data_IF_472227387863
#
_entry.id   IF_472227387863
#
_cell.length_a   1.000
_cell.length_b   1.000
_cell.length_c   1.000
_cell.angle_alpha   90.00
_cell.angle_beta   90.00
_cell.angle_gamma   90.00
#
_symmetry.space_group_name_H-M   'P 1'
#
loop_
_entity.id
_entity.type
_entity.pdbx_description
1 polymer ?
#
# COMPACT_ATOMS: atom_id res chain seq x y z
N UNK A 1 -43.39 -14.28 -8.87
CA UNK A 1 -43.36 -13.23 -9.65
C UNK A 1 -41.89 -11.87 -8.50
N UNK A 2 -41.00 -11.84 -9.08
CA UNK A 2 -40.26 -11.14 -8.11
C UNK A 2 -39.89 -9.73 -9.34
N UNK A 3 -39.78 -8.22 -8.06
CA UNK A 3 -39.56 -7.33 -9.51
C UNK A 3 -37.33 -7.61 -9.13
N UNK A 4 -36.93 -7.35 -10.07
CA UNK A 4 -35.47 -7.01 -10.14
C UNK A 4 -35.48 -5.84 -9.72
N UNK A 5 -34.21 -5.26 -8.87
CA UNK A 5 -33.82 -3.96 -8.99
C UNK A 5 -32.92 -3.83 -7.32
N UNK A 6 -31.72 -4.07 -7.87
CA UNK A 6 -30.76 -3.11 -6.78
C UNK A 6 -31.25 -3.38 -4.95
N UNK A 7 -30.59 -4.68 -4.60
CA UNK A 7 -29.81 -4.42 -2.87
C UNK A 7 -28.38 -4.22 -3.38
N UNK A 8 -27.97 -2.67 -3.12
CA UNK A 8 -26.66 -2.17 -2.67
C UNK A 8 -26.62 -2.72 -1.60
N UNK A 9 -25.22 -3.49 -1.60
CA UNK A 9 -25.07 -4.12 0.06
C UNK A 9 -24.59 -3.44 0.88
N UNK A 10 -25.39 -3.74 2.28
CA UNK A 10 -25.76 -2.63 3.25
C UNK A 10 -23.35 -2.23 3.67
N UNK A 11 -23.09 -3.44 3.72
CA UNK A 11 -21.45 -3.45 3.76
C UNK A 11 -20.81 -3.15 2.56
N UNK A 12 -19.72 -3.11 2.44
CA UNK A 12 -18.34 -2.59 1.66
C UNK A 12 -17.38 -3.38 2.41
N UNK A 13 -17.19 -4.42 0.86
CA UNK A 13 -16.34 -5.68 0.71
C UNK A 13 -14.77 -5.19 1.03
N UNK A 14 -14.43 -5.12 1.87
CA UNK A 14 -12.54 -4.98 2.02
C UNK A 14 -11.76 -5.61 1.02
N UNK A 15 -12.31 -6.72 0.65
CA UNK A 15 -11.35 -7.81 -0.43
C UNK A 15 -11.67 -6.98 -1.93
N UNK A 16 -12.71 -5.97 -1.66
CA UNK A 16 -11.93 -5.33 -3.30
C UNK A 16 -11.44 -4.21 -3.25
N UNK A 17 -10.96 -4.27 -4.64
CA UNK A 17 -9.34 -2.88 -4.40
C UNK A 17 -10.33 -1.64 -4.04
N UNK A 18 -11.57 -1.51 -4.87
CA UNK A 18 -12.22 0.00 -4.97
C UNK A 18 -12.32 0.51 -3.34
N UNK A 19 -13.08 -0.73 -2.31
CA UNK A 19 -13.05 -0.50 -0.76
C UNK A 19 -11.68 -0.22 -0.25
N UNK A 20 -10.81 -1.60 -0.08
CA UNK A 20 -9.45 -0.80 0.41
C UNK A 20 -8.78 0.44 -0.40
N UNK A 21 -9.16 0.43 -1.41
CA UNK A 21 -8.47 2.86 -2.11
C UNK A 21 -9.31 3.27 -1.06
N UNK A 22 -10.50 2.94 -1.38
CA UNK A 22 -11.33 4.26 -0.52
C UNK A 22 -10.96 4.33 0.76
N UNK A 23 -11.04 3.15 1.44
CA UNK A 23 -10.81 3.51 2.88
C UNK A 23 -9.18 3.80 3.40
N UNK A 24 -8.55 3.11 2.46
CA UNK A 24 -6.90 3.27 3.15
C UNK A 24 -6.11 3.74 2.09
N UNK A 25 -6.61 4.61 1.15
CA UNK A 25 -5.40 5.25 -0.13
C UNK A 25 -6.18 6.50 -0.05
N UNK A 26 -6.18 7.19 1.22
CA UNK A 26 -6.68 9.15 1.41
C UNK A 26 -5.92 9.29 2.45
N UNK A 27 -4.95 10.58 2.61
CA UNK A 27 -4.46 10.86 3.51
C UNK A 27 -5.16 11.34 4.85
N UNK A 28 -6.34 11.15 5.28
CA UNK A 28 -6.87 11.34 5.90
C UNK A 28 -7.60 10.22 6.94
N UNK A 29 -7.08 8.87 6.22
CA UNK A 29 -7.08 7.69 6.71
C UNK A 29 -6.06 6.95 6.95
N UNK A 30 -4.59 7.49 6.64
CA UNK A 30 -3.88 7.42 7.14
C UNK A 30 -3.38 6.48 8.29
N UNK A 31 -3.61 7.07 9.13
CA UNK A 31 -3.78 6.47 10.85
C UNK A 31 -4.13 5.40 10.59
N UNK A 32 -5.51 4.92 10.12
CA UNK A 32 -6.24 3.78 10.41
C UNK A 32 -5.56 2.75 9.37
N UNK A 33 -4.66 3.00 8.65
CA UNK A 33 -3.62 2.11 7.74
C UNK A 33 -2.69 1.64 9.02
N UNK A 34 -2.23 2.50 9.38
CA UNK A 34 -0.57 2.54 10.36
C UNK A 34 -1.15 1.06 11.61
N UNK A 35 -2.87 1.57 11.99
CA UNK A 35 -3.05 1.03 13.05
C UNK A 35 -3.48 -0.35 13.05
N UNK A 36 -4.04 -0.39 11.35
CA UNK A 36 -3.98 -1.77 10.80
C UNK A 36 -2.73 -2.61 10.47
N UNK A 37 -1.73 -2.63 10.28
CA UNK A 37 -0.79 -3.11 9.93
C UNK A 37 0.12 -3.37 10.86
N UNK A 38 0.50 -2.10 11.81
CA UNK A 38 0.87 -2.64 13.08
C UNK A 38 0.35 -3.81 13.82
N UNK A 39 -1.20 -3.54 13.65
CA UNK A 39 -2.06 -4.48 14.41
C UNK A 39 -1.11 -6.18 13.84
N UNK A 40 -1.53 -6.43 12.10
CA UNK A 40 -1.66 -7.30 11.59
C UNK A 40 -0.07 -8.03 11.51
N UNK A 41 0.63 -6.92 11.71
CA UNK A 41 2.08 -7.70 11.59
C UNK A 41 3.17 -7.56 12.86
N UNK A 42 1.93 -7.74 13.82
CA UNK A 42 2.24 -7.61 15.47
C UNK A 42 3.48 -6.15 15.70
N UNK A 43 3.27 -5.53 15.29
CA UNK A 43 4.79 -4.45 15.10
C UNK A 43 4.40 -3.84 16.79
N UNK A 44 4.98 -3.33 17.64
CA UNK A 44 5.08 -2.71 19.05
C UNK A 44 6.12 -2.42 19.23
N UNK A 45 6.08 -1.28 20.07
CA UNK A 45 7.03 -0.50 20.78
C UNK A 45 7.77 0.03 20.16
N UNK A 46 9.30 0.13 19.66
CA UNK A 46 10.08 0.62 18.49
C UNK A 46 10.04 0.09 17.08
N UNK A 47 9.50 -0.95 16.77
CA UNK A 47 9.07 -1.30 15.40
C UNK A 47 8.04 -0.58 14.88
N UNK A 48 6.67 -0.30 15.78
CA UNK A 48 5.56 0.32 15.37
C UNK A 48 5.91 1.35 14.33
N UNK A 49 4.92 1.13 13.35
CA UNK A 49 5.40 2.38 12.36
C UNK A 49 4.66 3.33 12.59
N UNK A 50 5.83 4.62 12.52
CA UNK A 50 5.71 6.00 13.10
C UNK A 50 4.55 6.53 11.83
N UNK A 51 5.29 6.10 10.68
CA UNK A 51 4.94 7.02 9.48
C UNK A 51 4.53 6.02 8.25
N UNK A 52 3.65 6.60 7.05
CA UNK A 52 3.62 5.57 5.91
C UNK A 52 3.56 7.02 4.85
N UNK A 53 3.87 6.27 3.40
CA UNK A 53 4.10 7.61 2.44
C UNK A 53 3.54 5.83 1.30
N UNK A 54 2.16 6.85 0.46
CA UNK A 54 1.85 6.22 -0.56
C UNK A 54 3.02 6.28 -1.96
N UNK A 55 2.83 5.23 -2.34
CA UNK A 55 3.94 5.22 -3.51
C UNK A 55 2.53 5.65 -5.12
N UNK A 56 3.18 7.09 -5.89
CA UNK A 56 2.30 7.04 -6.99
C UNK A 56 2.15 6.38 -7.87
N UNK A 57 1.57 5.33 -8.33
CA UNK A 57 1.82 4.44 -9.38
C UNK A 57 1.49 4.93 -10.83
N UNK A 58 1.50 6.10 -10.81
CA UNK A 58 1.20 6.82 -12.09
C UNK A 58 2.58 7.60 -12.29
N UNK A 59 3.64 7.35 -11.95
CA UNK A 59 5.01 7.67 -11.86
C UNK A 59 6.29 6.53 -12.65
N UNK A 60 5.41 5.53 -12.71
CA UNK A 60 5.61 3.92 -13.04
C UNK A 60 4.96 3.80 -14.87
N UNK A 61 3.91 4.87 -14.96
CA UNK A 61 3.72 4.26 -16.57
C UNK A 61 2.51 2.98 -16.65
N UNK A 62 2.83 2.68 -15.73
CA UNK A 62 1.68 1.28 -15.67
C UNK A 62 -0.30 1.69 -16.27
N UNK A 63 -0.32 0.87 -17.58
CA UNK A 63 -1.35 0.90 -18.14
C UNK A 63 -2.67 0.72 -17.25
N UNK A 64 -4.03 1.39 -17.42
CA UNK A 64 -5.08 1.23 -16.76
C UNK A 64 -5.46 -0.13 -16.47
N UNK A 65 -5.22 -1.18 -17.15
CA UNK A 65 -5.42 -2.26 -17.25
C UNK A 65 -4.68 -3.42 -16.33
N UNK A 66 -3.29 -2.82 -15.94
CA UNK A 66 -2.52 -3.48 -15.00
C UNK A 66 -2.27 -2.98 -13.62
N UNK A 67 -3.56 -2.14 -13.24
CA UNK A 67 -4.00 -1.45 -11.95
C UNK A 67 -3.87 -2.71 -10.78
N UNK A 68 -3.88 -3.65 -10.79
CA UNK A 68 -4.58 -5.17 -10.11
C UNK A 68 -3.99 -5.28 -8.67
N UNK A 69 -2.51 -4.52 -8.37
CA UNK A 69 -1.58 -4.34 -7.15
C UNK A 69 -1.66 -2.98 -6.97
N UNK A 70 -2.52 -2.34 -6.17
CA UNK A 70 -2.55 -1.10 -5.76
C UNK A 70 -2.48 -0.88 -4.11
N UNK A 71 -1.86 -0.68 -3.37
CA UNK A 71 -0.89 0.10 -3.15
C UNK A 71 0.68 -0.08 -1.96
N UNK A 72 1.68 0.46 -3.15
CA UNK A 72 2.99 0.22 -2.35
C UNK A 72 3.28 1.39 -1.14
N UNK A 73 3.17 0.89 -0.12
CA UNK A 73 3.35 2.03 0.83
C UNK A 73 4.41 1.62 1.89
N UNK A 74 5.11 2.90 2.02
CA UNK A 74 6.91 3.34 2.22
C UNK A 74 6.49 3.37 3.59
N UNK A 75 6.50 2.25 4.67
CA UNK A 75 6.62 2.19 5.89
C UNK A 75 7.85 2.85 6.67
N UNK A 76 7.82 3.93 7.58
CA UNK A 76 8.97 3.99 8.57
C UNK A 76 8.39 3.76 10.39
N UNK A 77 9.38 2.98 10.66
CA UNK A 77 9.19 2.67 12.44
C UNK A 77 9.81 3.65 12.92
N UNK A 78 9.10 3.36 14.32
CA UNK A 78 9.31 4.73 15.38
C UNK A 78 11.59 4.53 15.34
N UNK A 79 11.93 3.49 15.50
CA UNK A 79 13.71 3.00 15.09
C UNK A 79 13.93 3.65 14.02
N UNK A 80 13.30 4.20 13.21
CA UNK A 80 13.70 4.31 11.56
C UNK A 80 13.88 3.31 10.43
N UNK A 81 13.90 2.16 10.75
CA UNK A 81 13.44 0.72 9.97
C UNK A 81 12.76 1.25 8.85
N UNK A 82 12.92 0.94 7.61
CA UNK A 82 11.98 1.14 6.54
C UNK A 82 11.83 -0.18 5.72
N UNK A 83 10.45 -0.17 5.13
CA UNK A 83 9.77 -1.66 4.81
C UNK A 83 8.63 -1.04 3.71
N UNK A 84 8.27 -1.91 2.70
CA UNK A 84 7.62 -1.40 1.68
C UNK A 84 6.48 -2.94 1.69
N UNK A 85 5.25 -2.64 1.68
CA UNK A 85 4.05 -3.18 1.51
C UNK A 85 3.55 -3.12 0.65
N UNK A 86 2.90 -3.98 0.23
CA UNK A 86 2.24 -4.63 -1.22
C UNK A 86 0.67 -5.11 -1.23
N UNK A 87 -0.08 -5.01 -1.25
CA UNK A 87 -1.39 -5.24 -1.10
C UNK A 87 -1.59 -6.00 -2.78
N UNK A 88 -1.68 -7.38 -2.26
CA UNK A 88 -1.70 -8.15 -3.43
C UNK A 88 -3.11 -9.09 -3.40
N UNK A 89 -4.08 -8.85 -4.45
CA UNK A 89 -5.66 -9.55 -4.72
C UNK A 89 -5.24 -10.87 -5.45
N UNK A 90 -3.98 -11.10 -6.35
CA UNK A 90 -3.99 -12.57 -6.96
C UNK A 90 -2.20 -12.22 -7.21
N UNK A 91 -2.08 -13.62 -7.97
CA UNK A 91 -0.50 -13.83 -8.05
C UNK A 91 -0.33 -13.28 -9.03
N UNK A 92 0.67 -12.24 -9.09
CA UNK A 92 1.71 -11.22 -10.34
C UNK A 92 2.56 -11.96 -10.66
N UNK A 93 2.82 -12.03 -11.81
CA UNK A 93 4.13 -13.07 -12.57
C UNK A 93 5.20 -12.40 -12.15
N UNK A 94 5.17 -10.96 -12.25
CA UNK A 94 6.82 -9.96 -11.93
C UNK A 94 6.67 -9.60 -10.63
N UNK A 95 6.66 -10.47 -9.53
CA UNK A 95 6.16 -9.56 -8.33
C UNK A 95 8.10 -10.19 -7.56
N UNK A 96 8.90 -10.71 -8.43
CA UNK A 96 10.58 -10.43 -8.29
C UNK A 96 11.16 -9.13 -8.41
N UNK A 97 10.74 -8.90 -9.84
CA UNK A 97 11.06 -7.75 -10.63
C UNK A 97 10.70 -6.35 -10.25
N UNK A 98 8.98 -6.45 -9.82
CA UNK A 98 8.66 -5.12 -9.05
C UNK A 98 9.73 -4.90 -7.40
N UNK A 99 9.81 -5.94 -6.54
CA UNK A 99 10.12 -5.46 -5.39
C UNK A 99 11.70 -5.27 -5.50
N UNK A 100 12.54 -5.75 -6.51
CA UNK A 100 13.92 -5.58 -6.55
C UNK A 100 14.19 -4.36 -7.37
N UNK A 101 12.94 -3.85 -8.24
CA UNK A 101 12.70 -1.70 -8.36
C UNK A 101 12.10 -1.41 -7.21
N UNK A 102 11.49 -2.02 -6.61
CA UNK A 102 11.14 -0.84 -5.24
C UNK A 102 12.27 -0.71 -4.68
N UNK A 103 12.95 -1.74 -4.39
CA UNK A 103 13.90 -1.74 -3.07
C UNK A 103 15.07 -0.45 -3.91
N UNK A 104 15.27 -0.40 -4.80
CA UNK A 104 16.28 0.35 -5.49
C UNK A 104 16.04 1.81 -5.26
N UNK A 105 14.59 2.24 -4.84
CA UNK A 105 13.77 3.60 -4.69
C UNK A 105 14.76 3.88 -3.43
N UNK A 106 13.98 2.71 -2.57
CA UNK A 106 14.34 2.71 -0.81
C UNK A 106 15.73 2.81 -0.60
N UNK A 107 16.78 2.42 -1.13
CA UNK A 107 18.28 2.53 -1.28
C UNK A 107 18.71 3.45 -1.87
N UNK A 108 18.08 4.52 -2.77
CA UNK A 108 18.54 5.73 -3.43
C UNK A 108 18.52 6.67 -2.57
N UNK A 109 17.18 6.76 -1.87
CA UNK A 109 16.73 8.08 -0.77
C UNK A 109 17.29 8.19 0.57
N UNK A 110 18.31 6.82 0.52
CA UNK A 110 19.09 6.51 2.08
C UNK A 110 20.27 7.16 1.13
N UNK A 111 20.44 7.07 -0.02
CA UNK A 111 22.09 7.15 -0.28
C UNK A 111 22.59 9.15 0.41
N UNK A 112 23.52 9.19 0.53
CA UNK A 112 23.97 10.43 0.46
C UNK A 112 24.21 11.40 -0.74
N UNK A 113 23.69 12.76 -0.83
CA UNK A 113 24.20 13.59 -2.26
C UNK A 113 25.23 14.14 -2.13
N UNK A 114 26.60 13.85 -3.53
CA UNK A 114 27.07 14.30 -3.64
C UNK A 114 27.29 15.54 -3.40
N UNK A 115 28.52 15.79 -2.45
CA UNK A 115 28.83 17.31 -2.29
C UNK A 115 29.58 17.60 -3.42
N UNK A 116 28.90 18.79 -4.56
CA UNK A 116 29.49 19.52 -5.59
C UNK A 116 30.94 20.38 -4.98
#
# INVERSE_FOLDING_TARGET
>A
MCIPGTALSRYINFYTDFAFKKFFGTETNKDLLISFLNALLALDGDREIADLTYFNTERLGFSNNERRAVYDVYCQTKNGERFIVEMQKAKQDNFRDRALYYSSFAIQEQGQKGSK
#
